data_IF_482457301449
#
_entry.id   IF_482457301449
#
_cell.length_a   1.000
_cell.length_b   1.000
_cell.length_c   1.000
_cell.angle_alpha   90.00
_cell.angle_beta   90.00
_cell.angle_gamma   90.00
#
_symmetry.space_group_name_H-M   'P 1'
#
loop_
_entity.id
_entity.type
_entity.pdbx_description
1 polymer ?
#
# COMPACT_ATOMS: atom_id res chain seq x y z
N UNK A 1 -37.49 -52.03 -13.61
CA UNK A 1 -37.89 -50.58 -13.64
C UNK A 1 -36.21 -49.84 -13.78
N UNK A 2 -36.33 -49.08 -14.73
CA UNK A 2 -35.20 -48.37 -15.39
C UNK A 2 -33.82 -47.36 -14.29
N UNK A 3 -32.97 -47.26 -14.35
CA UNK A 3 -31.92 -46.49 -13.45
C UNK A 3 -31.96 -45.55 -15.41
N UNK A 4 -31.66 -44.09 -15.45
CA UNK A 4 -31.27 -43.09 -15.78
C UNK A 4 -30.04 -43.20 -16.81
N UNK A 5 -29.86 -42.86 -17.33
CA UNK A 5 -28.83 -42.82 -18.63
C UNK A 5 -28.15 -41.64 -18.71
N UNK A 6 -26.71 -41.61 -18.40
CA UNK A 6 -25.80 -40.52 -19.21
C UNK A 6 -24.56 -41.06 -18.22
N UNK A 7 -23.80 -42.11 -18.06
CA UNK A 7 -22.68 -42.63 -18.70
C UNK A 7 -21.93 -41.94 -19.83
N UNK A 8 -21.13 -40.90 -20.84
CA UNK A 8 -20.50 -40.87 -21.67
C UNK A 8 -19.37 -40.16 -21.26
N UNK A 9 -18.30 -40.85 -21.48
CA UNK A 9 -16.88 -40.79 -21.88
C UNK A 9 -16.84 -39.95 -23.43
N UNK A 10 -16.61 -38.78 -23.75
CA UNK A 10 -15.84 -38.95 -25.13
C UNK A 10 -15.04 -38.19 -25.25
N UNK A 11 -13.48 -38.78 -25.27
CA UNK A 11 -12.93 -38.69 -26.13
C UNK A 11 -13.36 -39.53 -27.84
N UNK A 12 -12.95 -38.60 -28.71
CA UNK A 12 -13.09 -39.16 -29.99
C UNK A 12 -11.68 -39.15 -30.25
N UNK A 13 -10.46 -39.99 -30.87
CA UNK A 13 -9.66 -40.31 -31.52
C UNK A 13 -9.79 -39.87 -32.85
N UNK A 14 -9.79 -38.96 -33.68
CA UNK A 14 -9.21 -39.32 -34.99
C UNK A 14 -9.08 -37.57 -35.36
N UNK A 15 -7.78 -37.57 -36.13
CA UNK A 15 -7.20 -36.54 -37.20
C UNK A 15 -7.67 -35.27 -37.41
N UNK A 16 -6.83 -34.52 -36.45
CA UNK A 16 -6.83 -32.74 -37.32
C UNK A 16 -5.05 -32.81 -37.91
N UNK A 17 -5.87 -32.12 -38.97
CA UNK A 17 -3.74 -31.69 -39.49
C UNK A 17 -3.53 -31.11 -38.49
N UNK A 18 -1.85 -31.19 -38.72
CA UNK A 18 -0.81 -30.31 -37.92
C UNK A 18 -1.03 -28.89 -38.65
N UNK A 19 -1.95 -27.73 -37.87
CA UNK A 19 -1.94 -26.56 -38.63
C UNK A 19 -0.81 -25.68 -38.73
N UNK A 20 0.62 -26.35 -37.82
CA UNK A 20 1.43 -25.58 -38.06
C UNK A 20 2.43 -26.34 -38.46
N UNK A 21 3.24 -25.85 -39.80
CA UNK A 21 4.67 -26.39 -40.50
C UNK A 21 5.31 -25.68 -39.94
N UNK A 22 6.90 -26.18 -39.59
CA UNK A 22 7.77 -25.78 -38.80
C UNK A 22 8.23 -24.61 -38.49
N UNK A 23 9.14 -23.71 -37.63
CA UNK A 23 9.68 -22.71 -38.05
C UNK A 23 9.05 -21.39 -37.53
N UNK A 24 8.86 -20.92 -36.34
CA UNK A 24 9.07 -19.78 -35.72
C UNK A 24 9.48 -18.89 -34.98
N UNK A 25 10.48 -19.35 -34.69
CA UNK A 25 11.63 -18.99 -33.76
C UNK A 25 11.74 -17.15 -34.27
N UNK A 26 10.38 -16.24 -34.45
CA UNK A 26 10.50 -14.86 -34.34
C UNK A 26 8.65 -14.32 -34.28
N UNK A 27 8.52 -14.23 -32.63
CA UNK A 27 7.42 -13.02 -32.38
C UNK A 27 8.05 -13.21 -30.46
N UNK A 28 9.71 -12.84 -30.60
CA UNK A 28 9.13 -12.51 -29.30
C UNK A 28 9.50 -10.91 -29.61
N UNK A 29 8.43 -10.04 -29.26
CA UNK A 29 8.70 -8.65 -29.62
C UNK A 29 9.73 -7.84 -28.57
N UNK A 30 11.08 -8.11 -29.22
CA UNK A 30 12.28 -7.37 -28.15
C UNK A 30 11.64 -5.87 -28.95
N UNK A 31 11.30 -5.00 -27.50
CA UNK A 31 10.90 -3.90 -27.28
C UNK A 31 12.20 -3.12 -28.25
N UNK A 32 12.33 -2.30 -28.88
CA UNK A 32 13.42 -2.11 -30.09
C UNK A 32 13.02 -0.43 -30.19
N UNK A 33 11.78 0.52 -30.04
CA UNK A 33 11.46 1.44 -29.33
C UNK A 33 12.04 2.05 -28.38
N UNK A 34 13.14 2.72 -28.32
CA UNK A 34 12.64 3.77 -27.37
C UNK A 34 11.96 5.30 -27.48
N UNK A 35 10.87 4.38 -27.05
CA UNK A 35 9.49 5.62 -26.51
C UNK A 35 9.69 6.52 -25.38
N UNK A 36 11.11 6.14 -24.82
CA UNK A 36 11.43 7.40 -23.84
C UNK A 36 11.85 8.89 -24.50
N UNK A 37 10.74 9.63 -24.38
CA UNK A 37 11.22 10.51 -24.35
C UNK A 37 11.64 11.17 -23.28
N UNK A 38 13.00 11.58 -22.71
CA UNK A 38 13.08 11.85 -21.70
C UNK A 38 12.39 13.07 -21.01
N UNK A 39 11.74 12.97 -19.69
CA UNK A 39 10.81 14.09 -19.22
C UNK A 39 11.57 15.09 -18.68
N UNK A 40 11.82 15.89 -20.34
CA UNK A 40 13.35 17.22 -20.07
C UNK A 40 12.72 18.54 -18.87
N UNK A 41 10.92 18.44 -19.39
CA UNK A 41 10.04 18.85 -18.11
C UNK A 41 9.35 18.19 -17.51
N UNK A 42 9.35 18.55 -16.60
CA UNK A 42 8.39 17.78 -15.19
C UNK A 42 7.90 19.12 -15.13
N UNK A 43 6.51 18.64 -14.71
CA UNK A 43 5.54 19.74 -14.06
C UNK A 43 5.50 19.82 -12.54
N UNK A 44 6.29 18.58 -11.88
CA UNK A 44 6.50 18.43 -10.53
C UNK A 44 7.55 19.24 -10.25
N UNK A 45 8.38 20.31 -11.15
CA UNK A 45 9.04 20.81 -10.38
C UNK A 45 8.80 22.27 -10.40
N UNK A 46 7.45 22.50 -10.53
CA UNK A 46 7.13 24.01 -10.70
C UNK A 46 7.04 24.70 -9.05
N UNK A 47 7.22 26.24 -9.13
CA UNK A 47 6.67 26.34 -7.45
C UNK A 47 6.17 26.03 -6.51
N UNK A 48 4.65 25.81 -7.82
CA UNK A 48 3.58 25.37 -6.68
C UNK A 48 3.27 24.17 -6.04
N UNK A 49 3.95 23.15 -7.01
CA UNK A 49 4.37 21.31 -6.43
C UNK A 49 5.57 21.62 -5.48
N UNK A 50 6.86 22.41 -5.65
CA UNK A 50 7.72 22.43 -4.12
C UNK A 50 6.84 22.63 -3.15
N UNK A 51 5.88 23.60 -2.94
CA UNK A 51 5.24 24.16 -1.97
C UNK A 51 4.76 22.92 -1.62
N UNK A 52 3.67 21.90 -2.41
CA UNK A 52 2.86 20.99 -1.66
C UNK A 52 4.14 19.74 -1.29
N UNK A 53 5.35 19.39 -2.10
CA UNK A 53 6.04 18.87 -1.39
C UNK A 53 7.23 19.35 0.09
N UNK A 54 6.95 20.76 0.76
CA UNK A 54 7.65 21.24 1.83
C UNK A 54 7.04 20.50 2.68
N UNK A 55 5.03 21.60 2.45
CA UNK A 55 4.29 20.97 3.36
C UNK A 55 4.22 19.31 3.84
N UNK A 56 3.82 19.06 2.99
CA UNK A 56 3.91 17.42 3.20
C UNK A 56 4.68 16.71 3.40
N UNK A 57 5.99 16.93 3.38
CA UNK A 57 7.16 16.55 4.08
C UNK A 57 7.06 16.63 5.88
N UNK A 58 6.90 17.92 5.85
CA UNK A 58 7.11 18.32 7.42
C UNK A 58 6.18 17.67 8.16
N UNK A 59 4.58 17.49 7.44
CA UNK A 59 4.03 16.79 7.85
C UNK A 59 4.20 14.80 8.26
N UNK A 60 4.46 14.55 6.85
CA UNK A 60 5.02 13.08 7.03
C UNK A 60 6.30 13.28 8.08
N UNK A 61 7.03 13.43 8.21
CA UNK A 61 8.12 13.22 9.14
C UNK A 61 7.34 13.36 10.59
N UNK A 62 6.21 14.35 10.96
CA UNK A 62 5.56 14.69 12.30
C UNK A 62 4.47 13.05 12.66
N UNK A 63 4.11 12.50 11.36
CA UNK A 63 2.94 11.43 11.41
C UNK A 63 3.94 9.99 11.43
N UNK A 64 4.90 9.84 10.28
CA UNK A 64 5.80 8.59 10.30
C UNK A 64 7.06 8.56 10.94
N UNK A 65 7.80 9.88 11.49
CA UNK A 65 8.99 9.56 12.22
C UNK A 65 10.09 10.06 11.31
N UNK A 66 10.80 11.26 11.45
CA UNK A 66 12.02 11.55 10.75
C UNK A 66 12.97 10.23 10.23
N UNK A 67 13.34 9.29 10.86
CA UNK A 67 14.30 8.67 10.52
C UNK A 67 13.49 8.08 9.60
N UNK A 68 12.02 7.15 9.52
CA UNK A 68 11.30 6.70 8.12
C UNK A 68 11.30 7.20 7.29
N UNK A 69 10.96 8.72 7.34
CA UNK A 69 10.99 9.41 5.67
C UNK A 69 12.57 9.47 4.93
N UNK A 70 13.47 9.51 5.45
CA UNK A 70 14.97 9.28 5.50
C UNK A 70 15.08 8.44 4.75
N UNK A 71 14.71 7.02 5.42
CA UNK A 71 14.78 5.73 5.31
C UNK A 71 14.36 5.32 3.81
N UNK A 72 12.73 5.58 3.57
CA UNK A 72 11.87 5.68 2.68
C UNK A 72 12.36 6.37 1.26
N UNK A 73 13.01 7.80 1.71
CA UNK A 73 13.46 8.58 0.19
C UNK A 73 14.93 7.92 0.12
N UNK A 74 15.82 7.34 0.53
CA UNK A 74 17.24 6.57 0.47
C UNK A 74 16.93 5.63 -0.56
N UNK A 75 15.50 4.45 -0.03
CA UNK A 75 15.56 3.30 -0.48
C UNK A 75 14.30 3.49 -2.45
N UNK A 76 13.75 4.50 -2.26
CA UNK A 76 12.86 5.16 -3.54
C UNK A 76 13.82 6.14 -4.28
N UNK A 77 15.32 5.98 -4.25
CA UNK A 77 16.35 6.60 -4.72
C UNK A 77 16.44 6.09 -6.35
N UNK A 78 15.68 5.17 -7.10
CA UNK A 78 15.75 5.17 -8.36
C UNK A 78 14.99 6.33 -9.17
N UNK A 79 15.34 6.36 -10.23
CA UNK A 79 14.24 7.28 -11.25
C UNK A 79 13.15 6.90 -11.35
N UNK A 80 13.04 5.70 -11.22
CA UNK A 80 11.74 4.79 -11.29
C UNK A 80 10.72 4.92 -10.12
N UNK A 81 11.03 5.26 -9.03
CA UNK A 81 10.21 5.64 -7.37
C UNK A 81 10.68 6.45 -7.10
N UNK A 82 11.51 7.72 -7.64
CA UNK A 82 11.45 9.14 -7.25
C UNK A 82 10.14 9.87 -7.51
N UNK A 83 9.38 9.66 -8.78
CA UNK A 83 8.25 10.41 -9.19
C UNK A 83 6.55 9.82 -8.34
N UNK A 84 6.80 8.90 -7.80
CA UNK A 84 5.72 8.29 -6.99
C UNK A 84 6.01 8.70 -5.34
N UNK A 85 7.57 8.85 -5.07
CA UNK A 85 7.50 9.39 -3.55
C UNK A 85 7.13 10.55 -3.32
N UNK A 86 7.28 11.86 -3.98
CA UNK A 86 6.90 13.13 -4.81
C UNK A 86 5.43 12.81 -4.70
N UNK A 87 5.13 12.35 -5.84
CA UNK A 87 3.43 12.37 -5.88
C UNK A 87 2.61 11.93 -4.58
N UNK A 88 2.94 11.17 -3.63
CA UNK A 88 2.83 10.69 -2.34
C UNK A 88 2.66 11.74 -1.35
N UNK A 89 3.78 12.13 -1.66
CA UNK A 89 4.43 13.38 -0.40
C UNK A 89 4.06 14.59 -0.66
N UNK A 90 3.09 15.31 -2.22
CA UNK A 90 2.62 16.38 -2.61
C UNK A 90 1.05 15.58 -2.02
N UNK A 91 0.40 14.73 -2.80
CA UNK A 91 -1.33 14.26 -3.10
C UNK A 91 -1.62 13.68 -1.45
N UNK A 92 -1.01 13.20 -1.26
CA UNK A 92 -1.43 12.80 0.13
C UNK A 92 -1.32 13.71 1.63
N UNK A 93 0.27 14.01 1.81
CA UNK A 93 0.59 14.46 3.15
C UNK A 93 0.12 16.18 2.92
N UNK A 94 0.66 16.59 1.28
CA UNK A 94 0.70 18.30 1.08
C UNK A 94 -0.45 18.50 1.27
N UNK A 95 -1.67 18.17 0.56
CA UNK A 95 -2.84 18.29 0.42
C UNK A 95 -4.08 17.88 1.87
N UNK A 96 -4.31 16.13 1.99
CA UNK A 96 -5.03 16.04 2.49
C UNK A 96 -5.17 16.02 4.02
N UNK A 97 -3.57 15.38 4.30
CA UNK A 97 -3.25 15.69 5.93
C UNK A 97 -2.81 16.65 6.20
N UNK A 98 -3.01 18.22 5.33
CA UNK A 98 -2.49 19.62 6.19
C UNK A 98 -4.34 20.31 6.30
N UNK A 99 -5.04 19.53 5.72
CA UNK A 99 -6.40 19.88 5.79
C UNK A 99 -6.93 20.39 7.36
N UNK A 100 -7.77 21.33 7.60
CA UNK A 100 -8.27 21.71 8.85
C UNK A 100 -9.77 20.63 8.93
N UNK A 101 -9.91 20.54 10.13
CA UNK A 101 -11.47 19.90 10.35
C UNK A 101 -11.44 18.44 11.05
N UNK A 102 -10.23 17.80 10.62
CA UNK A 102 -9.66 17.07 10.78
C UNK A 102 -8.41 16.79 11.91
N UNK A 103 -8.54 16.00 13.10
CA UNK A 103 -6.87 16.09 13.93
C UNK A 103 -6.65 14.94 13.71
N UNK A 104 -5.02 15.16 13.74
CA UNK A 104 -4.04 14.15 12.60
C UNK A 104 -4.39 12.66 13.70
N UNK A 105 -5.09 12.56 14.35
CA UNK A 105 -5.37 11.06 15.66
C UNK A 105 -6.57 10.25 14.75
N UNK A 106 -7.74 11.38 14.47
CA UNK A 106 -8.43 11.03 13.70
C UNK A 106 -8.49 10.37 12.52
N UNK A 107 -7.52 11.05 11.79
CA UNK A 107 -6.74 10.53 10.75
C UNK A 107 -5.86 9.24 10.57
N UNK A 108 -5.78 9.31 11.50
CA UNK A 108 -4.82 7.77 11.44
C UNK A 108 -6.24 6.67 11.78
N UNK A 109 -7.03 6.88 12.06
CA UNK A 109 -7.74 5.90 12.16
C UNK A 109 -8.88 5.89 11.22
N UNK A 110 -8.87 6.82 10.65
CA UNK A 110 -9.38 6.42 8.98
C UNK A 110 -8.54 5.79 8.18
N UNK A 111 -7.06 5.83 8.11
CA UNK A 111 -6.19 4.77 7.82
C UNK A 111 -5.89 3.36 8.50
N UNK A 112 -5.97 2.85 9.56
CA UNK A 112 -5.85 1.96 10.34
C UNK A 112 -7.21 1.42 9.55
N UNK A 113 -8.24 1.96 9.79
CA UNK A 113 -10.04 1.11 9.13
C UNK A 113 -9.64 1.03 7.58
N UNK A 114 -9.13 1.91 6.71
CA UNK A 114 -9.19 1.98 5.21
C UNK A 114 -8.01 0.30 4.85
N UNK A 115 -6.63 0.58 5.64
CA UNK A 115 -6.06 -0.26 5.11
C UNK A 115 -5.86 -1.77 5.74
N UNK A 116 -7.01 -1.64 6.85
CA UNK A 116 -7.70 -2.96 7.40
C UNK A 116 -8.11 -3.29 5.97
N UNK A 117 -8.98 -2.89 5.28
CA UNK A 117 -10.44 -3.55 4.41
C UNK A 117 -9.43 -3.30 2.81
N UNK A 118 -8.13 -2.66 3.02
CA UNK A 118 -7.79 -2.93 1.59
C UNK A 118 -6.44 -3.97 1.97
N UNK A 119 -6.48 -4.40 3.10
CA UNK A 119 -5.47 -5.73 3.09
C UNK A 119 -3.91 -5.46 3.33
N UNK A 120 -3.73 -4.22 3.56
CA UNK A 120 -2.42 -3.66 3.20
C UNK A 120 -1.72 -3.49 4.57
N UNK A 121 -1.21 -4.57 5.12
CA UNK A 121 -0.32 -4.89 6.17
C UNK A 121 0.95 -3.53 6.57
N UNK A 122 2.05 -3.85 5.33
CA UNK A 122 3.19 -3.05 5.05
C UNK A 122 2.00 -1.75 6.06
N UNK A 123 1.35 -1.03 4.76
CA UNK A 123 1.45 0.58 5.24
C UNK A 123 0.52 0.34 6.69
N UNK A 124 -0.31 -0.29 6.93
CA UNK A 124 -1.28 -0.42 7.95
C UNK A 124 0.18 -0.18 9.66
N UNK A 125 1.00 -1.15 9.30
CA UNK A 125 1.78 -0.81 10.42
C UNK A 125 2.68 0.05 10.38
N UNK A 126 2.66 1.30 9.02
CA UNK A 126 3.15 2.56 9.18
C UNK A 126 2.41 3.42 9.99
N UNK A 127 0.83 2.98 9.47
CA UNK A 127 0.25 4.03 9.41
C UNK A 127 -0.25 3.72 11.32
N UNK A 128 0.34 2.41 11.96
CA UNK A 128 -0.07 2.38 13.68
C UNK A 128 1.55 3.31 14.33
N UNK A 129 2.12 3.15 13.56
CA UNK A 129 3.23 4.23 14.47
C UNK A 129 2.47 5.52 14.40
N UNK A 130 2.26 6.03 13.40
CA UNK A 130 1.66 7.35 13.15
C UNK A 130 0.76 7.86 13.76
N UNK A 131 -0.19 6.73 14.07
CA UNK A 131 -1.31 6.87 15.46
C UNK A 131 -1.10 7.10 16.86
N UNK A 132 0.29 6.18 16.96
CA UNK A 132 0.97 6.72 18.35
C UNK A 132 1.55 8.01 18.21
N UNK A 133 2.28 8.49 17.08
CA UNK A 133 2.65 9.63 17.36
C UNK A 133 1.57 10.95 17.12
N UNK A 134 0.89 10.51 16.64
CA UNK A 134 -0.17 11.27 16.61
C UNK A 134 -1.49 11.74 18.02
N UNK A 135 -0.90 10.45 18.88
CA UNK A 135 -1.17 10.63 20.69
C UNK A 135 -2.39 9.51 20.42
N UNK A 136 -2.68 8.90 19.40
CA UNK A 136 -3.59 7.35 19.75
C UNK A 136 -2.55 6.63 20.77
N UNK A 137 -3.61 5.91 21.92
CA UNK A 137 -3.17 5.01 22.86
C UNK A 137 -3.41 3.77 21.87
N UNK A 138 -2.80 2.72 22.76
CA UNK A 138 -3.21 1.52 22.48
C UNK A 138 -4.74 1.04 22.36
N UNK A 139 -5.12 1.14 23.63
CA UNK A 139 -6.63 0.88 23.76
C UNK A 139 -7.27 1.84 22.82
N UNK A 140 -7.23 2.91 21.99
CA UNK A 140 -7.88 3.37 20.80
C UNK A 140 -7.35 2.94 19.30
N UNK A 141 -5.95 2.54 19.54
CA UNK A 141 -5.89 1.13 18.47
C UNK A 141 -6.72 0.40 17.85
N UNK A 142 -6.55 -0.21 19.40
CA UNK A 142 -7.23 -2.15 19.57
C UNK A 142 -9.13 -1.62 18.91
N UNK A 143 -9.65 -0.47 19.70
CA UNK A 143 -11.20 -0.36 19.03
C UNK A 143 -11.50 -0.04 17.96
N UNK A 144 -9.97 0.71 17.92
CA UNK A 144 -10.34 1.29 16.02
C UNK A 144 -10.22 -0.23 15.40
N UNK A 145 -9.00 -1.11 15.18
CA UNK A 145 -9.28 -2.30 14.81
C UNK A 145 -10.48 -3.36 14.98
N UNK A 146 -11.08 -3.47 16.42
CA UNK A 146 -12.23 -4.40 16.32
C UNK A 146 -12.81 -3.93 15.78
N UNK A 147 -13.57 -2.54 15.49
CA UNK A 147 -14.48 -1.95 14.85
C UNK A 147 -14.44 -2.38 13.23
N UNK A 148 -13.19 -1.85 12.60
CA UNK A 148 -12.77 -2.54 11.33
C UNK A 148 -13.11 -4.22 11.16
N UNK A 149 -12.83 -5.13 12.29
CA UNK A 149 -12.81 -6.38 12.20
C UNK A 149 -14.06 -6.59 12.06
N UNK A 150 -15.31 -6.15 12.81
CA UNK A 150 -16.63 -6.71 12.46
C UNK A 150 -17.54 -6.23 11.21
N UNK A 151 -17.04 -5.31 10.30
CA UNK A 151 -17.17 -5.06 9.12
C UNK A 151 -16.33 -5.62 7.90
N UNK A 152 -14.85 -5.96 7.95
CA UNK A 152 -13.83 -6.31 7.29
C UNK A 152 -13.74 -8.25 7.62
N UNK A 153 -14.34 -8.55 8.42
CA UNK A 153 -14.40 -10.25 8.43
C UNK A 153 -13.04 -10.60 9.34
N UNK A 154 -13.38 -11.89 9.84
CA UNK A 154 -12.06 -12.12 11.09
C UNK A 154 -10.66 -12.44 10.48
N UNK A 155 -10.89 -12.66 9.20
CA UNK A 155 -9.23 -12.90 8.90
C UNK A 155 -8.40 -11.64 8.44
N UNK A 156 -9.51 -10.43 7.74
CA UNK A 156 -8.29 -9.04 7.87
C UNK A 156 -8.60 -8.55 9.04
N UNK A 157 -9.36 -8.96 9.93
CA UNK A 157 -9.19 -8.20 11.16
C UNK A 157 -7.78 -8.58 11.88
N UNK A 158 -7.72 -10.27 11.88
CA UNK A 158 -6.71 -10.77 12.60
C UNK A 158 -5.22 -10.41 11.97
N UNK A 159 -5.05 -10.46 10.47
CA UNK A 159 -3.70 -9.93 10.37
C UNK A 159 -3.76 -8.45 10.37
N UNK A 160 -4.45 -7.17 10.79
CA UNK A 160 -4.27 -5.73 11.00
C UNK A 160 -4.37 -5.97 12.93
N UNK A 161 -4.30 -6.62 13.61
CA UNK A 161 -3.89 -7.09 15.24
C UNK A 161 -2.41 -7.47 15.37
N UNK A 162 -2.14 -8.79 14.35
CA UNK A 162 -0.92 -9.12 14.43
C UNK A 162 0.21 -7.88 14.31
N UNK A 163 -0.15 -7.39 12.85
CA UNK A 163 0.36 -6.28 12.75
C UNK A 163 0.50 -4.89 13.08
N UNK A 164 -0.26 -4.76 14.13
CA UNK A 164 -0.38 -3.74 14.84
C UNK A 164 0.93 -4.16 16.18
N UNK A 165 0.12 -5.07 16.68
CA UNK A 165 0.70 -6.09 18.44
C UNK A 165 2.37 -6.10 17.74
N UNK A 166 2.87 -6.93 16.43
CA UNK A 166 4.30 -6.12 16.07
C UNK A 166 5.41 -5.44 15.97
N UNK A 167 3.95 -4.43 15.67
CA UNK A 167 4.50 -2.43 15.44
C UNK A 167 4.44 -2.13 16.80
N UNK A 168 3.92 -2.14 17.36
CA UNK A 168 3.90 -1.37 18.81
C UNK A 168 5.16 -2.16 19.85
N UNK A 169 5.06 -3.87 19.82
CA UNK A 169 6.38 -4.21 20.42
C UNK A 169 7.52 -3.42 19.74
N UNK A 170 7.77 -3.32 18.58
CA UNK A 170 8.59 -2.60 18.32
C UNK A 170 8.72 -1.48 18.87
N UNK A 171 7.97 -0.77 18.89
CA UNK A 171 8.06 0.64 19.33
C UNK A 171 8.71 0.75 21.09
N UNK A 172 7.78 -0.05 21.84
CA UNK A 172 7.62 -0.37 23.40
C UNK A 172 9.79 -0.37 23.70
N UNK A 173 9.85 -1.35 22.07
CA UNK A 173 11.34 -2.52 22.15
C UNK A 173 12.57 -1.12 22.28
N UNK A 174 12.12 0.06 21.49
CA UNK A 174 12.85 1.04 20.86
C UNK A 174 12.50 2.64 21.79
N UNK A 175 11.96 2.45 23.12
CA UNK A 175 11.44 3.22 23.63
C UNK A 175 10.34 4.76 23.67
N UNK A 176 10.08 4.58 22.20
CA UNK A 176 9.20 4.85 21.35
C UNK A 176 7.73 5.34 21.86
N UNK A 177 7.63 4.41 22.72
CA UNK A 177 5.82 4.17 23.21
C UNK A 177 6.00 2.91 24.62
N UNK A 178 5.06 3.67 25.66
CA UNK A 178 4.39 2.52 26.25
C UNK A 178 3.69 1.80 26.30
N UNK A 179 3.31 0.09 26.23
CA UNK A 179 2.44 -0.41 26.26
C UNK A 179 1.28 -0.34 27.50
N UNK A 180 0.19 -0.10 27.01
CA UNK A 180 -0.82 0.04 28.35
C UNK A 180 -1.56 -1.61 28.39
N UNK A 181 -0.93 -1.80 29.68
CA UNK A 181 -1.44 -3.23 30.31
C UNK A 181 -3.00 -3.42 30.75
#
# INVERSE_FOLDING_TARGET
>A
MLPNPSGSSYGPTSGSPNLYPGGTEQFRPTNKADFSTPLKENNMDTPAHKELYDQGYEVRKKVVGEEYVAASLEKASSDFLRPLQQYATEAAWGTIWTRPGLELKTRSFLNLGMLTALGKWTELGTHVRGAVRNGASEVEIRECLLQATAYCGMPAGMEAFRTADRVLAEMEAKGEFVREK
#
